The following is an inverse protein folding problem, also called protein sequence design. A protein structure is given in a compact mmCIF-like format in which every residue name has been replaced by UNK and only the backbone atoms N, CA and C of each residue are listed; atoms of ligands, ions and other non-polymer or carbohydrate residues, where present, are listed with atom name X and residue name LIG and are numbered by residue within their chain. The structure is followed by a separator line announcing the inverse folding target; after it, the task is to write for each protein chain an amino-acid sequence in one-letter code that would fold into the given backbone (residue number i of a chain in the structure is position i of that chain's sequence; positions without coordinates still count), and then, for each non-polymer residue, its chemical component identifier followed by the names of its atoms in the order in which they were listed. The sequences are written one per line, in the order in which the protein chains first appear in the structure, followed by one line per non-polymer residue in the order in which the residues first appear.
data_IF_749428057955
#
_entry.id   IF_749428057955
#
_cell.length_a   1.000
_cell.length_b   1.000
_cell.length_c   1.000
_cell.angle_alpha   90.00
_cell.angle_beta   90.00
_cell.angle_gamma   90.00
#
_symmetry.space_group_name_H-M   'P 1'
#
loop_
_entity.id
_entity.type
_entity.pdbx_description
1 polymer ?
#
# COMPACT_ATOMS: atom_id res chain seq x y z
N UNK A 1 0.37 -18.52 76.79
CA UNK A 1 1.23 -17.42 76.13
C UNK A 1 2.81 -17.96 75.88
N UNK A 2 3.31 -17.27 74.79
CA UNK A 2 3.00 -16.90 73.34
C UNK A 2 4.22 -17.08 72.47
N UNK A 3 4.14 -16.92 71.42
CA UNK A 3 5.29 -16.92 70.41
C UNK A 3 6.26 -17.37 70.61
N UNK A 4 6.20 -18.95 70.05
CA UNK A 4 7.31 -19.65 69.96
C UNK A 4 7.67 -20.37 68.64
N UNK A 5 6.72 -20.85 67.92
CA UNK A 5 7.04 -22.03 66.86
C UNK A 5 6.00 -21.47 65.61
N UNK A 6 6.18 -20.43 64.46
CA UNK A 6 5.84 -19.91 63.71
C UNK A 6 6.40 -18.69 63.06
N UNK A 7 7.78 -18.76 63.09
CA UNK A 7 8.72 -18.04 62.45
C UNK A 7 9.62 -18.60 61.54
N UNK A 8 9.74 -20.01 61.57
CA UNK A 8 10.55 -20.61 60.70
C UNK A 8 10.49 -21.03 59.55
N UNK A 9 8.99 -21.17 59.21
CA UNK A 9 8.39 -22.18 58.38
C UNK A 9 7.64 -21.38 57.08
N UNK A 10 7.97 -20.33 57.25
CA UNK A 10 7.45 -19.08 56.01
C UNK A 10 8.06 -17.94 55.23
N UNK A 11 9.77 -18.35 55.44
CA UNK A 11 10.79 -17.42 54.71
C UNK A 11 11.46 -18.67 53.68
N UNK A 12 10.76 -20.06 53.46
CA UNK A 12 11.41 -20.54 52.43
C UNK A 12 10.16 -20.91 51.28
N UNK A 13 9.84 -19.67 51.03
CA UNK A 13 8.98 -19.82 49.95
C UNK A 13 10.07 -19.02 48.72
N UNK A 14 10.81 -20.20 48.37
CA UNK A 14 11.85 -20.40 46.95
C UNK A 14 11.45 -19.47 46.52
N UNK A 15 12.38 -18.43 45.90
CA UNK A 15 12.77 -17.47 44.58
C UNK A 15 13.48 -18.85 43.40
N UNK A 16 11.67 -19.05 43.04
CA UNK A 16 11.89 -20.26 42.23
C UNK A 16 12.16 -18.92 41.01
N UNK A 17 12.95 -18.71 40.05
CA UNK A 17 13.07 -18.09 39.05
C UNK A 17 11.72 -18.25 38.55
N UNK A 18 10.92 -17.49 38.17
CA UNK A 18 9.79 -17.58 36.90
C UNK A 18 10.89 -18.11 36.05
N UNK A 19 10.50 -19.20 34.85
CA UNK A 19 10.69 -19.03 33.95
C UNK A 19 10.82 -17.86 33.04
N UNK A 20 11.57 -17.30 33.20
CA UNK A 20 11.58 -16.04 32.10
C UNK A 20 10.56 -17.20 30.74
N UNK A 21 9.58 -17.00 30.73
CA UNK A 21 8.69 -17.07 29.42
C UNK A 21 9.29 -15.67 28.59
N UNK A 22 10.35 -16.05 28.03
CA UNK A 22 10.75 -15.45 26.97
C UNK A 22 9.94 -16.31 25.77
N UNK A 23 8.99 -16.02 25.89
CA UNK A 23 7.64 -16.34 25.10
C UNK A 23 8.09 -15.29 23.90
N UNK A 24 8.92 -16.01 22.76
CA UNK A 24 9.59 -14.78 21.80
C UNK A 24 8.31 -14.63 21.15
N UNK A 25 7.38 -13.45 21.70
CA UNK A 25 6.16 -13.60 20.92
C UNK A 25 6.99 -12.32 19.88
N UNK A 26 7.23 -12.89 18.91
CA UNK A 26 7.42 -12.76 17.37
C UNK A 26 7.21 -13.59 16.69
N UNK A 27 6.22 -13.06 16.39
CA UNK A 27 5.40 -13.60 14.97
C UNK A 27 4.62 -12.82 14.70
N UNK A 28 5.45 -11.61 13.69
CA UNK A 28 5.25 -10.62 12.96
C UNK A 28 4.48 -12.13 11.59
N UNK A 29 3.32 -11.82 11.14
CA UNK A 29 2.40 -12.45 10.12
C UNK A 29 3.88 -12.60 9.07
N UNK A 30 4.50 -11.56 8.66
CA UNK A 30 6.00 -12.19 7.59
C UNK A 30 7.02 -12.89 8.29
N UNK A 31 6.86 -13.36 9.45
CA UNK A 31 8.15 -14.33 9.90
C UNK A 31 7.74 -15.35 9.54
N UNK A 32 6.45 -15.67 8.85
CA UNK A 32 6.53 -17.24 8.24
C UNK A 32 7.10 -18.06 6.98
N UNK A 33 7.66 -17.04 6.57
CA UNK A 33 8.44 -17.51 5.13
C UNK A 33 7.38 -17.58 3.76
N UNK A 34 8.07 -17.41 2.82
CA UNK A 34 7.03 -17.33 1.30
C UNK A 34 6.27 -18.42 1.35
N UNK A 35 5.86 -19.58 1.64
CA UNK A 35 5.25 -20.58 1.41
C UNK A 35 4.34 -20.99 2.15
N UNK A 36 4.20 -19.80 3.95
CA UNK A 36 3.66 -19.84 4.90
C UNK A 36 2.70 -19.31 4.95
N UNK A 37 1.32 -18.58 5.91
CA UNK A 37 1.14 -17.45 6.12
C UNK A 37 0.79 -17.73 7.86
N UNK A 38 0.59 -16.58 8.42
CA UNK A 38 0.21 -16.63 9.73
C UNK A 38 -1.07 -17.28 10.08
N UNK A 39 -1.47 -17.83 10.56
CA UNK A 39 -2.98 -18.32 11.17
C UNK A 39 -3.18 -17.84 12.64
N UNK A 40 -3.96 -16.28 12.66
CA UNK A 40 -4.21 -16.06 13.93
C UNK A 40 -5.12 -16.49 14.30
N UNK A 41 -6.32 -17.53 14.34
CA UNK A 41 -6.94 -18.22 15.01
C UNK A 41 -6.48 -19.11 15.75
N UNK A 42 -4.92 -20.04 15.25
CA UNK A 42 -4.19 -20.66 15.99
C UNK A 42 -2.82 -20.28 16.21
N UNK A 43 -2.63 -19.12 16.24
CA UNK A 43 -1.25 -18.18 16.75
C UNK A 43 0.00 -18.69 16.14
N UNK A 44 -0.20 -19.26 14.84
CA UNK A 44 0.75 -20.41 14.30
C UNK A 44 0.78 -19.98 12.93
N UNK A 45 1.75 -20.61 12.37
CA UNK A 45 2.15 -20.35 10.49
C UNK A 45 1.72 -21.62 9.93
N UNK A 46 1.21 -21.44 9.24
CA UNK A 46 0.06 -22.79 8.53
C UNK A 46 1.15 -22.86 6.88
N UNK A 47 0.79 -24.18 6.04
CA UNK A 47 1.50 -23.82 4.81
C UNK A 47 0.32 -23.31 3.65
N UNK A 48 0.96 -22.55 2.72
CA UNK A 48 0.12 -22.70 1.98
C UNK A 48 0.03 -23.27 0.45
N UNK A 49 -1.31 -23.99 0.01
CA UNK A 49 -1.70 -24.78 -0.91
C UNK A 49 -0.45 -24.62 -2.38
N UNK A 50 -0.82 -25.73 -2.89
CA UNK A 50 -0.50 -25.56 -4.24
C UNK A 50 -0.51 -24.36 -5.06
N UNK A 51 0.37 -23.89 -5.89
CA UNK A 51 0.32 -22.74 -6.53
C UNK A 51 0.06 -21.54 -6.08
N UNK A 52 0.80 -21.77 -4.75
CA UNK A 52 0.03 -20.49 -3.83
C UNK A 52 1.53 -19.87 -3.14
N UNK A 53 1.12 -18.89 -2.36
CA UNK A 53 2.26 -18.06 -1.71
C UNK A 53 2.27 -17.04 -0.87
N UNK A 54 2.47 -16.68 0.13
CA UNK A 54 2.36 -15.53 1.27
C UNK A 54 1.87 -14.31 0.64
N UNK A 55 1.00 -13.69 1.04
CA UNK A 55 0.62 -12.46 0.70
C UNK A 55 1.44 -11.38 1.54
N UNK A 56 2.03 -10.52 0.74
CA UNK A 56 2.43 -8.94 1.03
C UNK A 56 2.16 -8.63 3.01
N UNK A 57 1.09 -9.11 3.31
CA UNK A 57 0.34 -9.08 4.53
C UNK A 57 0.94 -10.28 5.35
N UNK A 58 1.27 -10.95 5.35
CA UNK A 58 1.84 -12.69 5.80
C UNK A 58 0.77 -12.96 6.43
N UNK A 59 -0.52 -12.60 6.18
CA UNK A 59 -1.71 -13.43 7.09
C UNK A 59 -2.47 -14.19 6.24
N UNK A 60 -2.27 -14.62 4.89
CA UNK A 60 -2.94 -15.41 4.02
C UNK A 60 -2.29 -15.58 2.94
N UNK A 61 -3.01 -16.96 2.48
CA UNK A 61 -1.93 -17.11 0.91
C UNK A 61 -2.55 -16.67 -0.37
N UNK A 62 -1.98 -16.52 -1.35
CA UNK A 62 -2.40 -16.11 -2.72
C UNK A 62 -1.50 -16.33 -3.56
N UNK A 63 -2.86 -16.60 -4.99
CA UNK A 63 -2.39 -17.84 -5.90
C UNK A 63 -0.87 -16.90 -6.46
N UNK A 64 -0.09 -17.76 -6.87
CA UNK A 64 1.23 -17.27 -7.96
C UNK A 64 0.93 -16.56 -8.89
N UNK A 65 1.99 -15.83 -9.92
CA UNK A 65 2.12 -14.75 -10.56
C UNK A 65 1.27 -16.14 -11.63
N UNK A 66 0.31 -15.77 -12.84
CA UNK A 66 -0.28 -16.55 -14.06
C UNK A 66 -1.25 -17.62 -13.42
N UNK A 67 -1.37 -17.52 -11.75
CA UNK A 67 -2.59 -18.52 -11.68
C UNK A 67 -3.76 -17.56 -10.87
N UNK A 68 -4.89 -18.15 -11.51
CA UNK A 68 -6.39 -17.03 -11.08
C UNK A 68 -6.70 -18.38 -9.88
N UNK A 69 -7.48 -17.44 -9.12
CA UNK A 69 -8.29 -17.82 -7.91
C UNK A 69 -9.53 -18.71 -8.51
N UNK A 70 -9.55 -20.09 -8.10
CA UNK A 70 -10.84 -20.75 -8.65
C UNK A 70 -12.40 -21.11 -7.84
N UNK A 71 -11.62 -21.19 -6.53
CA UNK A 71 -12.44 -21.06 -4.96
C UNK A 71 -12.06 -20.57 -3.98
N UNK A 72 -12.47 -19.88 -3.02
CA UNK A 72 -12.15 -19.80 -1.66
C UNK A 72 -13.08 -19.73 -0.93
N UNK A 73 -12.71 -20.80 -0.24
CA UNK A 73 -13.98 -21.35 1.30
C UNK A 73 -13.30 -21.59 2.03
N UNK A 74 -13.69 -19.95 2.55
CA UNK A 74 -14.14 -19.53 4.46
C UNK A 74 -12.49 -18.78 4.17
N UNK A 75 -11.55 -18.48 3.12
CA UNK A 75 -10.18 -18.11 3.43
C UNK A 75 -8.99 -18.80 3.77
N UNK A 76 -9.50 -20.27 4.07
CA UNK A 76 -8.21 -21.05 4.21
C UNK A 76 -8.15 -22.00 3.38
N UNK A 77 -8.69 -22.44 2.38
CA UNK A 77 -8.47 -23.35 1.24
C UNK A 77 -8.64 -22.29 -0.27
N UNK A 78 -7.61 -21.32 -0.80
CA UNK A 78 -7.85 -20.80 -1.82
C UNK A 78 -7.23 -22.14 -2.46
N UNK A 79 -8.11 -21.99 -4.00
CA UNK A 79 -7.61 -23.27 -5.35
C UNK A 79 -7.32 -22.17 -6.31
N UNK A 80 -5.94 -22.39 -6.55
CA UNK A 80 -5.10 -21.79 -8.10
C UNK A 80 -4.89 -22.73 -9.28
N UNK A 81 -5.45 -21.64 -9.85
CA UNK A 81 -5.53 -22.78 -11.58
C UNK A 81 -4.64 -21.84 -12.50
N UNK A 82 -3.89 -22.39 -13.19
CA UNK A 82 -2.92 -21.90 -14.55
C UNK A 82 -3.43 -20.71 -15.70
N UNK A 83 -3.25 -19.64 -15.88
CA UNK A 83 -4.18 -19.28 -16.75
C UNK A 83 -3.80 -19.53 -17.97
N UNK A 84 -4.70 -19.59 -19.28
CA UNK A 84 -4.21 -20.01 -20.82
C UNK A 84 -3.01 -18.90 -20.98
N UNK A 85 -2.12 -19.67 -21.80
CA UNK A 85 -0.80 -18.86 -22.64
C UNK A 85 -2.07 -17.75 -23.45
N UNK A 86 -2.92 -17.82 -23.66
CA UNK A 86 -3.37 -16.96 -24.88
C UNK A 86 -3.69 -15.65 -23.62
N UNK A 87 -4.02 -15.60 -22.21
CA UNK A 87 -4.84 -15.04 -21.43
C UNK A 87 -3.98 -15.23 -19.80
N UNK A 88 -2.36 -15.04 -20.44
CA UNK A 88 -1.43 -15.03 -19.14
C UNK A 88 -1.76 -14.25 -18.06
N UNK A 89 -2.59 -13.34 -18.63
CA UNK A 89 -3.03 -12.21 -17.13
C UNK A 89 -4.05 -12.13 -16.44
N UNK A 90 -3.69 -12.32 -14.74
CA UNK A 90 -4.58 -12.45 -14.03
C UNK A 90 -5.29 -11.21 -13.71
N UNK A 91 -6.59 -10.72 -13.19
CA UNK A 91 -7.11 -9.15 -12.97
C UNK A 91 -6.83 -9.17 -12.11
N UNK A 92 -7.24 -8.07 -11.35
CA UNK A 92 -6.33 -7.16 -10.41
C UNK A 92 -7.10 -7.65 -8.82
N UNK A 93 -8.52 -8.33 -9.11
CA UNK A 93 -9.06 -9.11 -7.78
C UNK A 93 -8.58 -10.41 -7.90
N UNK A 94 -8.06 -10.83 -8.67
CA UNK A 94 -7.05 -12.28 -8.74
C UNK A 94 -8.08 -13.51 -9.35
N UNK A 95 -9.44 -12.95 -9.81
CA UNK A 95 -10.32 -14.22 -9.85
C UNK A 95 -10.18 -14.66 -11.24
N UNK A 96 -10.20 -13.82 -12.59
CA UNK A 96 -10.22 -14.42 -13.74
C UNK A 96 -8.80 -13.81 -14.36
N UNK A 97 -8.96 -15.06 -15.48
CA UNK A 97 -7.29 -14.59 -16.82
C UNK A 97 -8.07 -13.70 -18.00
N UNK A 98 -7.59 -12.84 -18.03
CA UNK A 98 -7.46 -11.69 -18.99
C UNK A 98 -6.19 -11.87 -20.04
N UNK A 99 -6.57 -11.43 -21.61
CA UNK A 99 -5.30 -10.82 -22.03
C UNK A 99 -4.87 -9.39 -21.92
N UNK A 100 -3.50 -9.33 -21.73
CA UNK A 100 -2.80 -8.03 -21.68
C UNK A 100 -1.93 -7.27 -22.71
N UNK A 101 -2.27 -6.17 -23.62
CA UNK A 101 -2.07 -6.36 -25.01
C UNK A 101 -0.84 -5.11 -24.58
N UNK A 102 -0.11 -4.78 -23.24
CA UNK A 102 0.64 -3.66 -22.91
C UNK A 102 1.62 -4.53 -21.76
N UNK A 103 1.37 -6.13 -21.58
CA UNK A 103 2.42 -7.17 -21.02
C UNK A 103 1.68 -7.11 -19.93
N UNK A 104 2.56 -7.69 -18.61
CA UNK A 104 2.22 -8.36 -17.72
C UNK A 104 3.63 -7.38 -16.41
N UNK A 105 2.52 -7.31 -15.28
CA UNK A 105 3.59 -6.80 -14.01
C UNK A 105 4.41 -7.83 -13.58
N UNK A 106 5.55 -7.97 -12.71
CA UNK A 106 5.74 -9.06 -12.24
C UNK A 106 5.17 -10.06 -11.20
N UNK A 107 3.79 -9.46 -10.92
CA UNK A 107 3.15 -10.30 -10.26
C UNK A 107 1.65 -10.47 -10.97
N UNK A 108 2.23 -10.72 -12.28
CA UNK A 108 1.13 -11.66 -13.13
C UNK A 108 -0.13 -10.89 -13.00
N UNK A 109 -0.44 -9.54 -13.23
CA UNK A 109 -1.49 -8.73 -13.57
C UNK A 109 -0.94 -7.96 -14.08
N UNK A 110 -1.98 -7.62 -15.33
CA UNK A 110 -2.00 -6.61 -16.63
C UNK A 110 -1.38 -4.99 -16.17
N UNK A 111 -0.29 -4.82 -16.69
CA UNK A 111 0.18 -3.35 -16.88
C UNK A 111 0.06 -2.50 -18.19
N UNK A 112 -0.74 -1.01 -17.54
CA UNK A 112 -0.89 -0.39 -17.99
C UNK A 112 0.22 0.75 -18.72
N UNK A 113 0.58 2.10 -19.26
CA UNK A 113 2.08 2.65 -19.07
C UNK A 113 1.65 4.16 -18.69
N UNK A 114 2.46 4.62 -17.94
CA UNK A 114 1.86 6.17 -17.21
C UNK A 114 0.82 6.85 -17.72
N UNK A 115 -0.03 7.54 -17.31
CA UNK A 115 -1.65 8.31 -17.34
C UNK A 115 -2.03 7.09 -18.42
N UNK A 116 -2.35 6.55 -17.96
CA UNK A 116 -3.50 5.30 -18.58
C UNK A 116 -3.92 4.80 -17.81
N UNK A 117 -5.38 4.39 -17.77
CA UNK A 117 -6.14 3.36 -16.09
C UNK A 117 -6.41 2.24 -17.16
N UNK A 118 -6.19 0.97 -15.90
CA UNK A 118 -6.50 -0.18 -16.95
C UNK A 118 -8.15 -0.57 -16.58
N UNK A 119 -8.44 -1.18 -17.62
CA UNK A 119 -10.12 -1.25 -17.27
C UNK A 119 -10.26 -2.85 -17.97
N UNK A 120 -10.76 -3.49 -16.99
CA UNK A 120 -10.55 -5.02 -17.25
C UNK A 120 -11.93 -5.48 -17.48
N UNK A 121 -13.07 -4.79 -16.92
CA UNK A 121 -14.30 -5.09 -17.01
C UNK A 121 -15.31 -3.88 -17.67
N UNK A 122 -16.34 -4.00 -18.06
CA UNK A 122 -17.24 -3.20 -18.62
C UNK A 122 -17.67 -2.17 -17.60
N UNK A 123 -18.78 -1.36 -18.02
CA UNK A 123 -19.71 -0.47 -17.15
C UNK A 123 -20.70 -1.52 -16.52
N UNK A 124 -21.05 -2.66 -17.34
CA UNK A 124 -22.08 -3.43 -16.61
C UNK A 124 -21.29 -4.79 -16.09
N UNK A 125 -20.06 -4.59 -15.58
CA UNK A 125 -19.47 -5.62 -14.73
C UNK A 125 -18.71 -6.93 -15.04
N UNK A 126 -19.23 -6.88 -16.90
CA UNK A 126 -18.71 -7.78 -17.65
C UNK A 126 -17.03 -8.57 -17.62
N UNK A 127 -16.59 -9.23 -17.62
CA UNK A 127 -15.17 -9.68 -17.92
C UNK A 127 -14.35 -9.22 -19.74
N UNK A 128 -13.87 -8.34 -20.09
CA UNK A 128 -13.41 -8.09 -21.13
C UNK A 128 -12.13 -9.51 -21.72
N UNK A 129 -12.73 -9.42 -22.96
CA UNK A 129 -11.70 -10.67 -23.23
C UNK A 129 -10.25 -10.31 -23.20
N UNK A 130 -10.03 -9.07 -23.41
CA UNK A 130 -8.70 -7.79 -23.47
C UNK A 130 -8.74 -6.57 -22.54
N UNK A 131 -7.96 -6.90 -21.51
CA UNK A 131 -7.70 -5.60 -20.59
C UNK A 131 -7.57 -3.99 -21.91
N UNK A 132 -7.95 -3.10 -21.21
CA UNK A 132 -7.72 -1.61 -22.10
C UNK A 132 -7.16 -1.12 -21.16
N UNK A 133 -6.10 -0.35 -21.93
CA UNK A 133 -5.10 1.07 -21.16
C UNK A 133 -6.07 1.93 -21.33
N UNK A 134 -6.35 3.11 -20.95
CA UNK A 134 -7.69 4.07 -21.63
C UNK A 134 -6.72 5.51 -20.64
N UNK A 135 -6.69 6.03 -21.95
CA UNK A 135 -5.51 7.07 -21.83
C UNK A 135 -6.10 8.72 -20.75
N UNK A 136 -5.88 8.79 -20.02
CA UNK A 136 -6.36 10.19 -19.03
C UNK A 136 -6.27 11.78 -19.86
N UNK A 137 -7.17 11.89 -20.43
CA UNK A 137 -7.11 13.20 -21.06
C UNK A 137 -6.56 14.23 -20.04
N UNK A 138 -5.22 14.65 -20.42
CA UNK A 138 -4.22 15.99 -19.75
C UNK A 138 -5.04 17.03 -20.53
N UNK A 139 -5.36 17.17 -21.54
CA UNK A 139 -5.77 18.50 -23.17
C UNK A 139 -6.77 19.10 -22.56
N UNK A 140 -7.24 20.04 -22.59
CA UNK A 140 -7.87 21.25 -22.48
C UNK A 140 -8.55 21.21 -21.11
N UNK A 141 -9.82 21.79 -20.67
CA UNK A 141 -10.11 21.86 -19.79
C UNK A 141 -10.80 21.01 -18.17
N UNK A 142 -10.13 19.71 -18.77
CA UNK A 142 -10.36 18.40 -18.14
C UNK A 142 -8.77 18.37 -17.38
N UNK A 143 -7.78 18.74 -17.67
CA UNK A 143 -6.78 18.56 -16.84
C UNK A 143 -6.61 17.43 -16.16
N UNK A 144 -6.71 16.28 -16.83
CA UNK A 144 -6.91 14.91 -15.94
C UNK A 144 -5.52 14.12 -16.45
N UNK A 145 -4.73 13.11 -15.52
CA UNK A 145 -4.12 12.39 -15.03
C UNK A 145 -4.76 10.93 -14.49
N UNK A 146 -3.80 9.68 -14.57
CA UNK A 146 -4.02 8.55 -13.89
C UNK A 146 -3.98 8.89 -12.48
N UNK A 147 -4.58 8.02 -11.54
CA UNK A 147 -4.17 8.44 -9.84
C UNK A 147 -2.86 7.69 -10.01
N UNK A 148 -2.43 7.33 -8.67
CA UNK A 148 -1.08 6.68 -7.73
C UNK A 148 -1.55 4.90 -8.23
N UNK A 149 -2.77 4.60 -8.79
CA UNK A 149 -3.38 3.14 -8.63
C UNK A 149 -3.53 2.75 -9.87
N UNK A 150 -3.44 3.72 -11.12
CA UNK A 150 -4.14 3.17 -12.31
C UNK A 150 -5.28 3.01 -12.83
N UNK A 151 -6.38 3.11 -11.48
CA UNK A 151 -7.93 3.01 -11.61
C UNK A 151 -8.27 3.91 -12.49
N UNK A 152 -8.42 4.96 -12.02
CA UNK A 152 -9.36 6.13 -12.53
C UNK A 152 -8.15 7.02 -13.04
N UNK A 153 -8.72 8.12 -13.50
CA UNK A 153 -8.94 9.51 -14.06
C UNK A 153 -8.86 10.66 -13.69
N UNK A 154 -8.29 11.30 -12.02
CA UNK A 154 -8.33 12.41 -11.89
C UNK A 154 -8.04 13.35 -12.29
N UNK A 155 -8.56 14.37 -11.88
CA UNK A 155 -8.36 16.22 -12.42
C UNK A 155 -6.82 16.23 -11.77
N UNK A 156 -6.17 17.12 -12.25
CA UNK A 156 -4.89 17.18 -12.11
C UNK A 156 -5.29 18.66 -11.22
N UNK A 157 -3.81 18.73 -9.53
CA UNK A 157 -4.27 19.81 -8.74
C UNK A 157 -3.99 21.26 -9.50
N UNK A 158 -4.81 21.94 -8.90
CA UNK A 158 -5.13 23.58 -9.46
C UNK A 158 -3.53 23.90 -9.73
N UNK A 159 -2.43 23.68 -8.53
CA UNK A 159 -1.31 24.62 -8.84
C UNK A 159 -0.80 24.44 -9.81
N UNK A 160 -0.41 22.76 -9.98
CA UNK A 160 -0.37 22.27 -11.35
C UNK A 160 -0.75 23.11 -12.68
N UNK A 161 -2.00 22.78 -13.00
CA UNK A 161 -2.48 23.48 -13.98
C UNK A 161 -2.06 25.02 -14.09
N UNK A 162 -1.88 25.82 -12.84
CA UNK A 162 -1.48 27.17 -13.15
C UNK A 162 -0.69 27.69 -13.51
N UNK A 163 0.28 26.04 -13.48
CA UNK A 163 1.89 26.78 -13.08
C UNK A 163 2.40 26.14 -14.52
N UNK A 164 1.79 24.42 -15.15
CA UNK A 164 2.44 23.72 -16.27
C UNK A 164 1.42 23.71 -16.89
N UNK A 165 0.27 23.85 -16.86
CA UNK A 165 -0.48 23.46 -18.11
C UNK A 165 -0.78 21.62 -18.16
N UNK A 166 -0.71 20.93 -16.88
CA UNK A 166 -0.48 19.96 -16.85
C UNK A 166 -0.39 18.89 -15.69
N UNK A 167 -0.17 18.04 -15.46
CA UNK A 167 -0.39 17.16 -13.87
C UNK A 167 1.35 16.80 -13.86
N UNK A 168 2.10 17.55 -14.29
CA UNK A 168 3.99 17.46 -13.96
C UNK A 168 4.47 18.99 -13.75
N UNK A 169 5.21 18.61 -12.63
CA UNK A 169 5.83 19.59 -12.23
C UNK A 169 7.45 19.74 -12.72
N UNK A 170 7.30 19.92 -13.67
CA UNK A 170 9.11 19.91 -14.60
C UNK A 170 9.57 21.26 -14.05
N UNK A 171 10.81 21.36 -14.21
CA UNK A 171 12.09 21.87 -14.21
C UNK A 171 11.38 23.28 -15.32
N UNK A 172 11.74 24.86 -14.55
CA UNK A 172 12.09 24.98 -13.16
C UNK A 172 11.64 25.01 -11.95
N UNK A 173 9.91 24.68 -12.00
CA UNK A 173 9.11 24.83 -10.99
C UNK A 173 9.33 23.77 -9.62
N UNK A 174 9.35 24.06 -8.36
CA UNK A 174 9.05 23.53 -7.11
C UNK A 174 7.72 22.71 -6.60
N UNK A 175 8.26 21.22 -6.49
CA UNK A 175 7.57 20.51 -5.92
C UNK A 175 7.35 20.95 -4.03
N UNK A 176 6.60 20.77 -3.73
CA UNK A 176 6.61 20.70 -2.56
C UNK A 176 5.34 20.59 -1.82
N UNK A 177 5.38 20.03 -0.85
CA UNK A 177 4.22 19.30 -0.23
C UNK A 177 2.91 18.68 -0.63
N UNK A 178 3.34 18.57 -2.01
CA UNK A 178 2.50 17.88 -3.43
C UNK A 178 1.76 19.19 -4.14
N UNK A 179 2.09 20.06 -3.86
CA UNK A 179 1.80 21.37 -4.83
C UNK A 179 2.85 21.85 -5.64
N UNK A 180 2.84 22.30 -7.26
CA UNK A 180 3.74 22.88 -7.72
C UNK A 180 3.84 24.42 -7.40
N UNK A 181 5.04 25.07 -7.21
CA UNK A 181 5.29 26.66 -7.69
C UNK A 181 6.05 27.00 -8.50
N UNK A 182 5.88 27.96 -8.92
CA UNK A 182 6.66 28.45 -9.91
C UNK A 182 8.39 28.97 -9.54
N UNK A 183 9.63 28.50 -9.95
CA UNK A 183 10.73 29.21 -8.97
C UNK A 183 10.80 30.25 -8.79
N UNK A 184 10.47 32.00 -9.61
CA UNK A 184 10.39 32.66 -9.25
C UNK A 184 9.53 33.24 -8.02
N UNK A 185 8.57 32.21 -7.69
CA UNK A 185 7.37 32.42 -6.70
C UNK A 185 8.34 32.10 -5.51
N UNK A 186 9.21 32.35 -4.55
CA UNK A 186 10.15 31.97 -3.78
C UNK A 186 9.04 31.63 -2.85
N UNK A 187 8.46 31.28 -1.76
CA UNK A 187 7.97 30.99 -0.30
C UNK A 187 8.39 32.63 0.24
N UNK A 188 7.21 33.26 0.58
CA UNK A 188 7.39 35.08 0.79
C UNK A 188 8.63 34.36 1.93
N UNK A 189 9.87 35.17 1.30
CA UNK A 189 10.58 35.16 2.09
C UNK A 189 10.44 35.37 3.42
N UNK A 190 10.87 34.66 4.46
CA UNK A 190 10.81 35.24 5.71
C UNK A 190 11.79 36.84 6.25
N UNK A 191 11.83 37.32 4.89
CA UNK A 191 12.16 39.00 5.45
C UNK A 191 11.39 39.77 5.08
N UNK A 192 9.97 39.51 4.70
CA UNK A 192 8.61 40.56 4.75
C UNK A 192 8.66 40.50 6.73
N UNK A 193 7.97 39.39 7.11
CA UNK A 193 8.22 38.98 8.31
C UNK A 193 9.16 39.89 9.59
N UNK A 194 10.21 39.50 9.09
CA UNK A 194 11.33 40.26 9.91
C UNK A 194 10.98 41.83 9.45
N UNK A 195 10.40 42.26 8.48
CA UNK A 195 10.88 43.74 8.35
C UNK A 195 9.49 44.51 8.65
N UNK A 196 8.65 43.68 9.06
CA UNK A 196 7.09 44.01 10.24
C UNK A 196 7.80 43.91 11.40
N UNK A 197 8.24 42.68 11.43
CA UNK A 197 8.80 43.10 13.28
C UNK A 197 9.88 43.80 13.46
N UNK A 198 10.59 44.39 13.01
CA UNK A 198 11.51 45.33 12.72
C UNK A 198 10.82 46.89 13.09
N UNK A 199 9.98 47.14 11.70
CA UNK A 199 9.31 48.41 11.69
C UNK A 199 8.18 48.34 12.93
N UNK A 200 7.56 47.27 14.05
CA UNK A 200 6.65 47.28 15.05
C UNK A 200 7.54 47.68 16.27
N UNK A 201 9.06 47.56 16.23
CA UNK A 201 9.88 48.04 17.07
C UNK A 201 10.23 49.42 16.97
N UNK A 202 10.27 49.58 15.86
CA UNK A 202 10.81 51.15 15.79
C UNK A 202 9.66 51.99 15.88
N UNK A 203 8.29 51.51 15.97
CA UNK A 203 7.01 52.81 16.55
C UNK A 203 6.81 52.26 17.98
N UNK A 204 7.00 51.11 18.34
CA UNK A 204 6.60 51.23 20.25
C UNK A 204 8.22 52.36 20.79
N UNK A 205 9.50 52.60 20.30
CA UNK A 205 10.76 53.28 20.80
C UNK A 205 10.28 54.66 20.68
N UNK A 206 9.17 55.63 19.88
CA UNK A 206 9.09 56.50 19.82
C UNK A 206 8.18 57.20 20.73
#
# INVERSE_FOLDING_TARGET
LAVHSLLHTFCVFTLLPLPSLRRNYKHRPADCGADRYFDSSRLACAPCGAHQRQSAGGSSCVCEPGYRMVSNNDGFSVSCEKCPEDMSGVTQDGWNCIACPKGLTPNGNCKCPNNEILVERSMDGILLNEALCIHCNGSEQSFSASDASGSRCIRCEKTFIQVSKSCDCSNPNILTGGLCFLAQEGLPEVKEIIALWLCFELILLD
#
